data_IF_432719702841
#
_entry.id   IF_432719702841
#
_cell.length_a   1.000
_cell.length_b   1.000
_cell.length_c   1.000
_cell.angle_alpha   90.00
_cell.angle_beta   90.00
_cell.angle_gamma   90.00
#
_symmetry.space_group_name_H-M   'P 1'
#
loop_
_entity.id
_entity.type
_entity.pdbx_description
1 polymer ?
#
# COMPACT_ATOMS: atom_id res chain seq x y z
N UNK A 1 -26.99 -4.41 -14.83
CA UNK A 1 -26.53 -2.76 -14.85
C UNK A 1 -25.02 -3.13 -14.45
N UNK A 2 -24.31 -2.78 -14.87
CA UNK A 2 -22.86 -2.30 -14.27
C UNK A 2 -22.99 -1.24 -13.32
N UNK A 3 -22.48 -1.32 -12.21
CA UNK A 3 -21.96 -0.90 -10.85
C UNK A 3 -21.10 0.35 -11.05
N UNK A 4 -21.33 1.76 -11.04
CA UNK A 4 -20.57 2.76 -10.56
C UNK A 4 -20.32 2.60 -9.48
N UNK A 5 -19.14 3.06 -9.21
CA UNK A 5 -18.40 3.38 -7.74
C UNK A 5 -17.60 5.07 -7.81
N UNK A 6 -17.89 5.35 -6.74
CA UNK A 6 -17.28 6.76 -6.75
C UNK A 6 -15.94 6.78 -6.17
N UNK A 7 -15.41 5.98 -5.79
CA UNK A 7 -13.77 5.53 -5.73
C UNK A 7 -12.81 4.39 -5.94
N UNK A 8 -11.85 4.27 -6.72
CA UNK A 8 -11.08 3.03 -6.62
C UNK A 8 -10.73 2.78 -5.60
N UNK A 9 -11.04 2.86 -4.16
CA UNK A 9 -11.16 2.70 -2.82
C UNK A 9 -12.32 1.89 -2.43
N UNK A 10 -13.33 2.20 -3.10
CA UNK A 10 -14.44 0.93 -2.90
C UNK A 10 -14.44 -0.31 -3.76
N UNK A 11 -13.36 -0.46 -4.15
CA UNK A 11 -13.30 -2.15 -5.05
C UNK A 11 -12.24 -2.49 -4.35
N UNK A 12 -11.59 -2.24 -2.94
CA UNK A 12 -10.71 -2.92 -2.33
C UNK A 12 -10.87 -3.75 -1.74
N UNK A 13 -10.54 -4.94 -1.21
CA UNK A 13 -10.91 -6.06 -0.96
C UNK A 13 -12.28 -6.96 -1.71
N UNK A 14 -13.00 -6.60 -2.49
CA UNK A 14 -14.33 -7.27 -3.54
C UNK A 14 -13.09 -7.75 -4.50
N UNK A 15 -12.46 -8.95 -4.26
CA UNK A 15 -11.36 -9.41 -4.56
C UNK A 15 -11.70 -11.11 -5.01
N UNK A 16 -11.80 -11.16 -6.25
CA UNK A 16 -12.92 -12.88 -6.60
C UNK A 16 -12.31 -14.07 -5.80
N UNK A 17 -13.21 -14.80 -6.20
CA UNK A 17 -12.70 -16.11 -5.61
C UNK A 17 -12.41 -17.39 -7.19
N UNK A 18 -11.42 -18.01 -7.25
CA UNK A 18 -11.21 -18.69 -8.43
C UNK A 18 -10.90 -20.39 -7.82
N UNK A 19 -11.83 -20.60 -8.35
CA UNK A 19 -11.69 -22.49 -7.93
C UNK A 19 -10.30 -23.15 -8.57
N UNK A 20 -9.55 -24.05 -7.96
CA UNK A 20 -8.06 -24.65 -8.86
C UNK A 20 -8.42 -25.69 -9.65
N UNK A 21 -9.79 -26.19 -10.67
CA UNK A 21 -10.03 -27.81 -10.89
C UNK A 21 -8.75 -27.97 -11.38
N UNK A 22 -7.41 -27.67 -12.05
CA UNK A 22 -6.62 -28.33 -12.86
C UNK A 22 -5.67 -28.65 -11.77
N UNK A 23 -5.80 -28.67 -10.91
CA UNK A 23 -4.65 -28.95 -9.60
C UNK A 23 -5.52 -29.67 -8.94
N UNK A 24 -7.10 -29.72 -8.81
CA UNK A 24 -7.82 -30.41 -7.69
C UNK A 24 -7.14 -32.07 -8.79
N UNK A 25 -7.77 -32.15 -10.08
CA UNK A 25 -7.87 -33.11 -11.01
C UNK A 25 -6.16 -33.74 -11.07
N UNK A 26 -5.15 -32.81 -11.58
CA UNK A 26 -4.12 -33.07 -11.36
C UNK A 26 -3.22 -34.18 -9.74
N UNK A 27 -3.81 -33.56 -8.81
CA UNK A 27 -3.26 -34.29 -7.78
C UNK A 27 -4.47 -35.50 -7.13
N UNK A 28 -5.34 -35.54 -7.69
CA UNK A 28 -6.36 -36.55 -7.11
C UNK A 28 -7.19 -35.95 -5.62
N UNK A 29 -7.36 -34.69 -5.82
CA UNK A 29 -8.03 -33.96 -4.56
C UNK A 29 -9.61 -34.29 -4.56
N UNK A 30 -10.01 -34.62 -3.43
CA UNK A 30 -11.37 -34.83 -3.21
C UNK A 30 -12.50 -33.48 -2.82
N UNK A 31 -11.42 -32.34 -2.15
CA UNK A 31 -11.36 -31.41 -1.62
C UNK A 31 -11.75 -29.83 -2.81
N UNK A 32 -12.40 -29.22 -3.09
CA UNK A 32 -12.33 -28.26 -3.82
C UNK A 32 -10.66 -26.77 -3.25
N UNK A 33 -10.27 -26.57 -4.35
CA UNK A 33 -9.29 -25.43 -3.84
C UNK A 33 -9.75 -24.34 -4.70
N UNK A 34 -9.85 -23.50 -3.32
CA UNK A 34 -10.76 -21.44 -3.85
C UNK A 34 -9.14 -20.87 -3.41
N UNK A 35 -9.17 -20.30 -4.24
CA UNK A 35 -7.86 -19.16 -4.62
C UNK A 35 -8.72 -17.72 -4.08
N UNK A 36 -8.23 -16.91 -2.94
CA UNK A 36 -9.03 -15.58 -3.44
C UNK A 36 -7.96 -14.52 -3.96
N UNK A 37 -8.37 -14.41 -5.38
CA UNK A 37 -7.66 -13.63 -5.88
C UNK A 37 -6.63 -12.09 -5.64
N UNK A 38 -6.09 -11.75 -4.58
CA UNK A 38 -5.87 -10.81 -3.70
C UNK A 38 -4.84 -9.49 -4.44
N UNK A 39 -4.43 -10.03 -6.00
CA UNK A 39 -3.76 -9.32 -7.18
C UNK A 39 -5.25 -8.74 -7.75
N UNK A 40 -6.17 -8.86 -7.61
CA UNK A 40 -7.60 -8.18 -8.00
C UNK A 40 -7.58 -6.76 -7.49
N UNK A 41 -7.03 -6.52 -5.92
CA UNK A 41 -7.23 -5.43 -5.28
C UNK A 41 -6.97 -4.21 -6.44
N UNK A 42 -6.47 -2.29 -6.39
CA UNK A 42 -6.58 -1.29 -7.32
C UNK A 42 -5.28 -1.52 -7.48
N UNK A 43 -4.44 -1.65 -6.67
CA UNK A 43 -2.80 -1.06 -6.34
C UNK A 43 -2.17 -3.08 -6.58
N UNK A 44 -3.04 -3.86 -6.65
CA UNK A 44 -2.62 -5.19 -7.32
C UNK A 44 -1.55 -5.87 -5.71
N UNK A 45 -2.28 -5.95 -4.44
CA UNK A 45 -2.43 -6.77 -3.80
C UNK A 45 -3.07 -6.60 -2.50
N UNK A 46 -3.22 -7.42 -1.84
CA UNK A 46 -3.61 -7.91 -0.22
C UNK A 46 -3.06 -6.36 0.68
N UNK A 47 -2.33 -5.72 0.18
CA UNK A 47 -1.32 -4.33 1.34
C UNK A 47 -2.29 -3.44 1.13
N UNK A 48 -3.36 -2.95 -0.23
CA UNK A 48 -4.55 -2.05 -0.29
C UNK A 48 -5.79 -2.28 0.39
N UNK A 49 -6.28 -3.42 1.25
CA UNK A 49 -6.74 -3.66 2.57
C UNK A 49 -6.14 -2.79 4.04
N UNK A 50 -5.09 -2.82 3.67
CA UNK A 50 -4.78 -2.56 5.40
C UNK A 50 -4.18 -1.11 5.06
N UNK A 51 -3.67 -0.48 4.15
CA UNK A 51 -3.68 0.71 3.51
C UNK A 51 -4.67 2.00 3.75
N UNK A 52 -5.63 1.02 2.85
CA UNK A 52 -7.16 1.81 3.11
C UNK A 52 -7.68 1.74 4.78
N UNK A 53 -7.48 0.79 5.29
CA UNK A 53 -7.74 0.98 6.80
C UNK A 53 -7.25 1.60 7.60
N UNK A 54 -6.08 1.70 7.53
CA UNK A 54 -4.62 2.68 8.64
C UNK A 54 -5.71 3.82 8.18
N UNK A 55 -5.87 4.62 6.79
CA UNK A 55 -5.89 5.62 6.53
C UNK A 55 -7.31 6.05 7.13
N UNK A 56 -8.10 5.65 6.72
CA UNK A 56 -9.37 5.64 7.59
C UNK A 56 -9.44 5.53 8.82
N UNK A 57 -9.14 4.55 9.50
CA UNK A 57 -8.56 4.62 11.04
C UNK A 57 -8.31 6.27 11.43
N UNK A 58 -6.83 6.62 11.18
CA UNK A 58 -6.13 7.86 11.22
C UNK A 58 -7.49 9.23 10.93
N UNK A 59 -8.58 8.97 9.86
CA UNK A 59 -9.49 10.29 9.33
C UNK A 59 -10.33 10.26 10.67
N UNK A 60 -10.41 9.20 10.86
CA UNK A 60 -11.75 8.43 12.48
C UNK A 60 -11.35 9.20 13.75
N UNK A 61 -10.08 8.81 13.75
CA UNK A 61 -8.92 9.55 15.13
C UNK A 61 -9.06 10.54 15.46
N UNK A 62 -9.01 11.86 13.97
CA UNK A 62 -9.11 12.95 13.62
C UNK A 62 -6.98 13.52 13.69
N UNK A 63 -6.46 12.41 13.34
CA UNK A 63 -5.32 12.66 13.36
C UNK A 63 -4.64 12.58 11.93
N UNK A 64 -4.97 12.14 10.65
CA UNK A 64 -5.29 12.81 9.42
C UNK A 64 -6.29 13.70 9.27
N UNK A 65 -5.97 15.07 8.88
CA UNK A 65 -7.00 16.10 8.20
C UNK A 65 -6.57 17.06 6.71
N UNK A 66 -7.35 17.21 6.50
CA UNK A 66 -7.00 18.16 5.23
C UNK A 66 -5.69 18.89 5.11
N UNK A 67 -4.73 18.64 4.40
CA UNK A 67 -2.94 19.05 4.12
C UNK A 67 -2.16 18.34 5.24
N UNK A 68 -2.47 17.39 5.48
CA UNK A 68 -1.87 16.53 5.98
C UNK A 68 -0.41 15.90 5.51
N UNK A 69 0.45 15.19 5.37
CA UNK A 69 1.44 14.85 4.72
C UNK A 69 1.85 13.16 5.97
N UNK A 70 1.68 12.16 5.25
CA UNK A 70 2.25 10.60 5.92
C UNK A 70 2.75 10.25 5.09
N UNK A 71 3.76 10.37 5.70
CA UNK A 71 5.03 9.68 6.13
C UNK A 71 5.39 7.92 6.58
N UNK A 72 5.85 7.21 5.80
CA UNK A 72 6.23 5.69 6.40
C UNK A 72 7.45 5.13 5.54
N UNK A 73 8.18 4.62 6.25
CA UNK A 73 9.23 3.30 5.94
C UNK A 73 9.17 1.99 5.43
N UNK A 74 8.80 2.10 4.12
CA UNK A 74 8.45 1.08 3.54
C UNK A 74 8.96 0.55 1.82
N UNK A 75 9.29 -0.49 1.71
CA UNK A 75 9.84 -0.66 0.31
C UNK A 75 8.85 -1.78 -0.54
N UNK A 76 8.21 -2.26 0.28
CA UNK A 76 6.85 -3.27 -0.52
C UNK A 76 5.38 -2.69 -0.47
N UNK A 77 4.52 -3.71 -0.80
CA UNK A 77 3.28 -3.68 -1.56
C UNK A 77 2.60 -2.61 -0.39
N UNK A 78 2.96 -2.72 1.03
CA UNK A 78 2.27 -1.67 2.21
C UNK A 78 2.39 -0.21 1.29
N UNK A 79 3.58 0.08 1.01
CA UNK A 79 4.35 1.70 0.65
C UNK A 79 3.04 1.67 -1.13
N UNK A 80 3.09 1.07 -1.37
CA UNK A 80 2.25 1.04 -2.71
C UNK A 80 0.57 1.27 -2.47
N UNK A 81 0.11 0.41 -1.87
CA UNK A 81 -1.19 0.33 -1.00
C UNK A 81 -1.85 1.91 -0.60
N UNK A 82 -0.64 2.57 0.40
CA UNK A 82 -0.64 3.73 0.85
C UNK A 82 -0.77 4.76 0.16
N UNK A 83 0.50 4.60 -0.87
CA UNK A 83 0.50 5.42 -1.53
C UNK A 83 -0.86 5.83 -2.91
N UNK A 84 -1.14 4.82 -3.03
CA UNK A 84 -2.04 5.00 -4.09
C UNK A 84 -3.40 5.67 -3.03
N UNK A 85 -3.50 4.67 -1.88
CA UNK A 85 -4.98 5.56 -1.37
C UNK A 85 -5.04 6.76 -0.56
N UNK A 86 -3.37 7.22 -0.33
CA UNK A 86 -3.16 8.60 -0.04
C UNK A 86 -3.51 9.44 -1.06
N UNK A 87 -3.05 9.31 -2.46
CA UNK A 87 -3.32 9.91 -3.39
C UNK A 87 -5.15 10.46 -4.48
N UNK A 88 -5.91 8.73 -3.93
CA UNK A 88 -7.15 9.00 -3.91
C UNK A 88 -7.57 10.09 -2.92
N UNK A 89 -7.42 10.06 -1.61
CA UNK A 89 -7.92 11.21 -0.31
C UNK A 89 -6.88 12.38 -0.61
N UNK A 90 -6.33 12.75 -1.67
CA UNK A 90 -5.83 14.00 -1.43
C UNK A 90 -4.54 14.34 -0.57
N UNK A 91 -3.98 13.45 0.16
CA UNK A 91 -2.88 13.35 1.03
C UNK A 91 -1.66 13.67 0.41
N UNK A 92 -0.62 14.21 0.30
CA UNK A 92 0.70 14.24 0.78
C UNK A 92 1.07 13.24 1.23
N UNK A 93 2.34 11.76 0.17
CA UNK A 93 2.62 10.98 0.82
C UNK A 93 4.24 10.92 0.27
N UNK A 94 5.30 10.72 2.16
CA UNK A 94 6.27 10.60 1.97
C UNK A 94 6.76 9.26 2.02
N UNK A 95 7.38 8.22 1.30
CA UNK A 95 8.23 7.00 1.46
C UNK A 95 9.54 7.08 1.68
N UNK A 96 9.95 6.70 2.80
CA UNK A 96 11.66 6.62 3.09
C UNK A 96 11.90 4.93 2.88
N UNK A 97 12.98 4.81 2.23
CA UNK A 97 13.47 3.10 1.31
C UNK A 97 14.98 3.13 1.53
N UNK A 98 15.41 1.98 1.75
CA UNK A 98 17.29 2.03 1.37
C UNK A 98 16.93 2.14 -0.45
N UNK A 99 18.07 2.72 -0.43
CA UNK A 99 18.77 2.71 -2.30
C UNK A 99 19.05 1.32 -2.80
N UNK A 100 18.83 0.57 -2.20
CA UNK A 100 18.98 -1.01 -2.94
C UNK A 100 17.57 -1.51 -3.09
N UNK A 101 16.40 -1.04 -2.83
CA UNK A 101 15.22 -1.12 -3.40
C UNK A 101 15.19 -1.10 -5.10
N UNK A 102 14.56 -1.79 -5.74
CA UNK A 102 14.21 -1.74 -6.98
C UNK A 102 13.70 -0.83 -7.39
N UNK A 103 14.15 -0.26 -9.39
CA UNK A 103 14.15 0.85 -9.56
C UNK A 103 12.47 1.06 -10.05
N UNK A 104 11.68 -0.46 -10.52
CA UNK A 104 10.77 -0.13 -10.05
C UNK A 104 9.81 -0.12 -9.57
N UNK A 105 9.79 -0.61 -8.12
CA UNK A 105 9.34 -0.24 -7.00
C UNK A 105 9.11 1.35 -6.56
N UNK A 106 10.38 1.91 -6.92
CA UNK A 106 10.33 2.86 -6.89
C UNK A 106 9.93 4.15 -7.75
N UNK A 107 9.13 3.65 -8.98
CA UNK A 107 8.86 4.33 -10.41
C UNK A 107 7.67 4.17 -9.66
N UNK A 108 6.80 2.34 -9.47
CA UNK A 108 5.27 2.55 -9.19
C UNK A 108 5.08 3.56 -8.24
N UNK A 109 5.20 4.04 -6.97
CA UNK A 109 5.09 4.56 -5.81
C UNK A 109 5.19 6.10 -6.40
N UNK A 110 6.14 6.57 -7.34
CA UNK A 110 6.30 7.94 -7.52
C UNK A 110 4.90 7.95 -8.66
N UNK A 111 4.65 7.09 -9.12
CA UNK A 111 3.72 7.05 -10.47
C UNK A 111 2.22 7.49 -9.56
N UNK A 112 2.34 6.78 -8.35
CA UNK A 112 1.00 7.38 -7.60
C UNK A 112 1.28 8.51 -7.14
N UNK A 113 2.43 9.19 -7.09
CA UNK A 113 2.46 10.71 -6.78
C UNK A 113 3.10 10.61 -5.34
N UNK A 114 3.25 9.46 -5.31
CA UNK A 114 4.32 9.76 -3.18
C UNK A 114 5.81 10.48 -3.27
N UNK A 115 5.95 10.97 -2.83
CA UNK A 115 8.18 10.97 -2.67
C UNK A 115 8.75 10.18 -2.24
N UNK A 116 9.75 9.93 -2.63
CA UNK A 116 10.89 8.90 -2.73
C UNK A 116 12.17 9.72 -2.17
N UNK A 117 11.84 9.29 -0.36
CA UNK A 117 13.51 9.49 0.14
C UNK A 117 14.55 8.03 0.36
N UNK A 118 15.41 8.49 -0.80
CA UNK A 118 16.68 7.11 -0.47
C UNK A 118 17.34 7.30 0.79
N UNK A 119 17.63 6.42 1.30
CA UNK A 119 18.68 6.18 2.62
C UNK A 119 19.72 5.46 2.09
N UNK A 120 20.81 5.18 3.15
CA UNK A 120 21.74 4.29 2.40
C UNK A 120 21.47 2.89 2.79
N UNK A 121 22.04 2.09 2.11
CA UNK A 121 21.75 0.72 1.55
C UNK A 121 21.91 0.00 2.78
N UNK A 122 23.50 0.31 3.22
CA UNK A 122 23.94 -0.72 3.86
C UNK A 122 23.07 -0.69 5.83
N UNK A 123 22.55 0.79 5.71
CA UNK A 123 21.43 0.59 6.77
C UNK A 123 19.81 0.02 6.89
N UNK A 124 20.15 -0.55 5.76
CA UNK A 124 18.53 -0.95 5.64
C UNK A 124 17.38 -0.38 5.67
N UNK A 125 16.58 -1.56 6.35
CA UNK A 125 15.03 -0.90 6.43
C UNK A 125 15.67 0.18 8.14
N UNK A 126 16.03 -0.31 8.68
CA UNK A 126 16.37 0.51 9.81
C UNK A 126 17.38 2.13 9.54
N UNK A 127 17.84 2.21 8.63
CA UNK A 127 18.39 3.68 7.99
C UNK A 127 16.93 4.33 7.82
N UNK A 128 16.13 3.71 7.08
CA UNK A 128 14.81 4.20 6.47
C UNK A 128 13.61 4.56 7.56
N UNK A 129 13.97 3.59 8.62
CA UNK A 129 13.07 4.24 10.03
C UNK A 129 13.06 5.26 10.75
N UNK A 130 14.93 5.30 10.55
CA UNK A 130 15.75 6.74 11.11
C UNK A 130 14.99 7.94 10.65
N UNK A 131 15.22 7.85 9.09
CA UNK A 131 14.94 8.93 8.48
C UNK A 131 13.48 9.32 8.48
N UNK A 132 12.90 8.22 8.26
CA UNK A 132 11.01 8.60 8.65
C UNK A 132 10.79 9.22 9.93
N UNK A 133 11.57 9.21 10.88
CA UNK A 133 11.23 9.71 12.17
C UNK A 133 11.77 11.26 12.43
N UNK A 134 13.20 11.48 11.86
CA UNK A 134 13.82 12.48 11.29
C UNK A 134 12.63 13.30 10.49
N UNK A 135 12.15 12.86 9.52
CA UNK A 135 11.09 13.85 8.99
C UNK A 135 9.92 14.53 9.62
N UNK A 136 9.38 13.25 10.25
CA UNK A 136 8.32 13.86 10.73
C UNK A 136 8.34 14.37 12.41
N UNK A 137 9.51 14.62 13.13
CA UNK A 137 9.82 15.99 13.50
C UNK A 137 10.00 17.17 12.84
N UNK A 138 11.27 16.92 12.15
CA UNK A 138 11.20 18.45 11.45
C UNK A 138 10.13 19.08 10.62
N UNK A 139 9.02 18.42 10.09
CA UNK A 139 7.66 18.40 9.72
C UNK A 139 6.50 18.49 10.48
N UNK A 140 6.31 18.03 11.86
CA UNK A 140 5.48 18.38 12.83
C UNK A 140 4.94 17.50 11.87
N UNK A 141 5.11 16.43 11.96
CA UNK A 141 4.08 15.66 10.49
C UNK A 141 3.54 14.15 11.64
N UNK A 142 2.43 13.39 11.12
CA UNK A 142 2.19 11.96 11.54
C UNK A 142 2.57 11.33 10.80
N UNK A 143 3.35 10.67 11.38
CA UNK A 143 4.02 8.94 11.16
C UNK A 143 2.90 8.13 11.89
N UNK A 144 2.10 7.43 10.98
CA UNK A 144 1.18 6.43 10.93
C UNK A 144 1.75 5.20 10.79
#
# INVERSE_FOLDING_TARGET
MAKVYDSILDLVGKTPLVELKRIEEKEGLQAKLIAKVESFNPAGSVKDRIAKAMIEDAEAKGLLKEGSVIIEPTSGNTGIGLAAAATVKGYRMILTMPETMSVERRNIVKAYGAEVVLTDGTKGMKGAIEKADELAKELSLIHI
#
